data_IF_973699439815
#
_entry.id   IF_973699439815
#
_cell.length_a   1.000
_cell.length_b   1.000
_cell.length_c   1.000
_cell.angle_alpha   90.00
_cell.angle_beta   90.00
_cell.angle_gamma   90.00
#
_symmetry.space_group_name_H-M   'P 1'
#
loop_
_entity.id
_entity.type
_entity.pdbx_description
1 polymer ?
#
# COMPACT_ATOMS: atom_id res chain seq x y z
N UNK A 1 -13.44 -8.72 12.19
CA UNK A 1 -12.95 -10.28 12.84
C UNK A 1 -11.94 -10.53 13.13
N UNK A 2 -11.59 -10.51 14.45
CA UNK A 2 -10.66 -11.27 15.32
C UNK A 2 -9.51 -11.69 14.81
N UNK A 3 -8.23 -11.85 14.57
CA UNK A 3 -7.13 -12.64 14.08
C UNK A 3 -6.56 -13.51 15.42
N UNK A 4 -6.66 -14.96 15.45
CA UNK A 4 -6.09 -16.06 16.61
C UNK A 4 -4.89 -16.08 16.20
N UNK A 5 -4.02 -15.41 17.51
CA UNK A 5 -2.89 -15.94 17.93
C UNK A 5 -2.38 -17.11 18.62
N UNK A 6 -1.98 -17.94 17.89
CA UNK A 6 -1.07 -19.29 18.34
C UNK A 6 -0.28 -18.57 19.25
N UNK A 7 0.14 -18.88 20.65
CA UNK A 7 0.90 -18.23 21.08
C UNK A 7 1.87 -19.69 21.38
N UNK A 8 1.96 -20.73 20.46
CA UNK A 8 2.92 -22.11 21.05
C UNK A 8 4.17 -21.75 19.89
N UNK A 9 4.06 -20.39 19.13
CA UNK A 9 4.95 -20.39 17.96
C UNK A 9 5.55 -18.82 17.89
N UNK A 10 4.78 -18.29 19.06
CA UNK A 10 5.24 -16.76 18.97
C UNK A 10 5.27 -15.89 18.42
N UNK A 11 4.22 -16.95 16.81
CA UNK A 11 4.23 -15.83 15.08
C UNK A 11 2.95 -15.25 15.81
N UNK A 12 2.43 -14.45 15.34
CA UNK A 12 1.25 -13.75 14.85
C UNK A 12 1.33 -13.70 13.39
N UNK A 13 0.55 -14.50 12.78
CA UNK A 13 0.03 -14.58 11.60
C UNK A 13 -1.11 -13.82 10.99
N UNK A 14 -0.35 -12.38 10.77
CA UNK A 14 -1.46 -11.20 10.44
C UNK A 14 -1.57 -12.14 8.93
N UNK A 15 -2.88 -11.16 8.35
CA UNK A 15 -2.73 -11.00 7.25
C UNK A 15 -1.49 -10.19 6.57
N UNK A 16 -0.86 -10.49 5.68
CA UNK A 16 -0.19 -10.31 4.89
C UNK A 16 1.29 -9.07 5.90
N UNK A 17 2.01 -8.99 6.28
CA UNK A 17 2.57 -8.24 6.83
C UNK A 17 3.36 -7.42 5.59
N UNK A 18 3.18 -6.06 5.05
CA UNK A 18 3.21 -5.70 3.78
C UNK A 18 2.34 -4.78 3.42
N UNK A 19 1.89 -3.66 4.19
CA UNK A 19 1.54 -2.38 3.78
C UNK A 19 2.30 -1.74 3.55
N UNK A 20 1.98 -1.18 1.39
CA UNK A 20 2.93 -0.31 1.07
C UNK A 20 3.11 1.19 1.76
N UNK A 21 3.74 1.96 1.15
CA UNK A 21 4.53 3.21 1.31
C UNK A 21 4.64 4.02 0.27
N UNK A 22 4.55 4.59 0.05
CA UNK A 22 5.62 6.40 -0.57
C UNK A 22 5.78 7.49 0.04
N UNK A 23 6.96 7.98 -0.41
CA UNK A 23 7.70 8.77 0.26
C UNK A 23 7.90 9.88 -0.41
N UNK A 24 8.15 10.97 -0.32
CA UNK A 24 8.42 12.33 -1.43
C UNK A 24 9.26 12.98 -0.69
N UNK A 25 9.74 14.03 -1.28
CA UNK A 25 10.46 15.02 -0.70
C UNK A 25 9.45 16.31 0.05
N UNK A 26 9.87 16.65 0.86
CA UNK A 26 8.97 17.61 1.73
C UNK A 26 8.57 19.01 1.18
N UNK A 27 9.54 19.56 0.22
CA UNK A 27 9.21 20.64 -0.85
C UNK A 27 8.94 20.73 -2.00
N UNK A 28 8.15 19.49 -2.30
CA UNK A 28 7.02 19.12 -2.70
C UNK A 28 5.52 19.01 -2.18
N UNK A 29 5.30 18.94 -1.02
CA UNK A 29 4.26 18.86 -0.14
C UNK A 29 3.13 19.39 -0.88
N UNK A 30 3.35 20.74 -1.11
CA UNK A 30 2.22 21.73 -1.71
C UNK A 30 1.41 20.91 -3.38
N UNK A 31 1.98 20.46 -3.66
CA UNK A 31 1.61 19.93 -5.02
C UNK A 31 1.20 18.11 -4.97
N UNK A 32 1.60 17.54 -3.66
CA UNK A 32 1.21 16.15 -3.46
C UNK A 32 -0.10 16.46 -2.50
N UNK A 33 -1.55 15.52 -3.58
CA UNK A 33 -2.69 14.73 -2.79
C UNK A 33 -2.87 13.10 -2.60
N UNK A 34 -2.98 12.75 -1.21
CA UNK A 34 -3.18 11.36 -1.19
C UNK A 34 -4.27 10.84 -1.56
N UNK A 35 -4.60 9.91 -2.45
CA UNK A 35 -5.77 8.90 -2.72
C UNK A 35 -6.41 8.53 -1.95
N UNK A 36 -7.22 8.21 -1.24
CA UNK A 36 -8.27 7.29 -0.66
C UNK A 36 -8.75 5.98 -1.67
N UNK A 37 -8.14 4.70 -1.39
CA UNK A 37 -8.39 3.37 -2.45
C UNK A 37 -9.17 2.22 -2.31
N UNK A 38 -9.58 2.64 -0.43
CA UNK A 38 -10.17 1.63 0.23
C UNK A 38 -9.53 0.21 0.20
N UNK A 39 -8.13 -0.03 0.18
CA UNK A 39 -7.51 -0.98 0.11
C UNK A 39 -6.47 -1.26 1.01
N UNK A 40 -5.69 -2.62 1.14
CA UNK A 40 -4.76 -2.39 2.30
C UNK A 40 -3.24 -2.61 1.23
N UNK A 41 -3.43 -3.09 0.02
CA UNK A 41 -2.43 -3.49 -0.98
C UNK A 41 -1.70 -2.19 -1.97
N UNK A 42 -2.41 -1.06 -1.79
CA UNK A 42 -2.16 0.25 -2.58
C UNK A 42 -2.17 1.21 -2.02
N UNK A 43 -0.96 1.80 -2.17
CA UNK A 43 -1.02 3.31 -1.97
C UNK A 43 -1.39 4.62 -3.50
N UNK A 44 -2.24 5.44 -3.03
CA UNK A 44 -1.90 6.50 -4.09
C UNK A 44 -1.63 7.64 -3.81
N UNK A 45 -1.16 8.47 -5.04
CA UNK A 45 -0.69 10.28 -4.89
C UNK A 45 -1.01 10.65 -6.01
N UNK A 46 -1.56 12.04 -6.09
CA UNK A 46 -1.74 12.42 -7.06
C UNK A 46 -1.01 13.78 -6.85
N UNK A 47 0.21 13.91 -8.24
CA UNK A 47 0.56 15.23 -8.23
C UNK A 47 0.23 15.99 -9.53
N UNK A 48 0.00 17.62 -9.00
CA UNK A 48 -0.64 18.51 -9.44
C UNK A 48 0.28 19.88 -9.34
N UNK A 49 1.06 20.14 -10.72
CA UNK A 49 1.76 21.50 -10.83
C UNK A 49 1.77 21.80 -12.33
N UNK A 50 1.16 23.06 -12.50
CA UNK A 50 1.18 24.26 -13.66
C UNK A 50 0.59 23.38 -14.87
N UNK A 51 -0.93 22.87 -14.26
CA UNK A 51 -1.94 22.49 -15.37
C UNK A 51 -1.62 20.98 -15.64
N UNK A 52 -0.40 20.30 -15.30
CA UNK A 52 0.17 18.89 -15.25
C UNK A 52 -0.38 18.11 -13.94
N UNK A 53 -0.88 16.50 -14.04
CA UNK A 53 -1.73 16.45 -13.25
C UNK A 53 -1.27 14.89 -13.80
N UNK A 54 -0.28 14.25 -12.60
CA UNK A 54 -0.34 12.35 -12.97
C UNK A 54 -0.83 11.60 -11.62
N UNK A 55 -1.50 10.46 -11.71
CA UNK A 55 -1.45 9.50 -10.36
C UNK A 55 -0.51 8.67 -10.30
N UNK A 56 0.29 8.37 -9.03
CA UNK A 56 1.30 7.25 -8.68
C UNK A 56 0.08 6.24 -7.86
N UNK A 57 0.22 4.81 -8.43
CA UNK A 57 -0.06 3.95 -7.70
C UNK A 57 1.09 3.13 -7.29
N UNK A 58 1.35 2.85 -6.11
CA UNK A 58 2.20 1.58 -5.41
C UNK A 58 1.54 0.88 -5.26
N UNK A 59 1.32 -0.62 -5.95
CA UNK A 59 1.00 -2.04 -5.42
C UNK A 59 1.67 -2.78 -5.21
N UNK A 60 1.27 -3.55 -3.85
CA UNK A 60 1.54 -4.72 -3.86
C UNK A 60 1.01 -5.83 -4.04
N UNK A 61 1.27 -6.52 -5.84
CA UNK A 61 0.86 -7.70 -6.02
C UNK A 61 1.26 -8.72 -5.48
N UNK A 62 0.44 -9.71 -4.55
CA UNK A 62 0.73 -10.94 -4.78
C UNK A 62 2.05 -11.61 -5.54
N UNK A 63 2.60 -12.66 -5.76
CA UNK A 63 3.36 -13.29 -6.30
C UNK A 63 2.19 -14.70 -6.79
N UNK A 64 1.07 -14.28 -8.22
CA UNK A 64 0.56 -15.86 -8.36
C UNK A 64 1.69 -16.90 -8.91
N UNK A 65 1.48 -17.82 -7.74
CA UNK A 65 1.98 -19.55 -8.19
C UNK A 65 0.77 -20.03 -9.12
N UNK A 66 1.63 -20.00 -10.10
CA UNK A 66 0.82 -20.33 -11.49
C UNK A 66 1.10 -21.86 -11.13
N UNK A 67 0.35 -22.65 -10.31
CA UNK A 67 0.26 -24.29 -10.22
C UNK A 67 -0.07 -24.74 -8.55
N UNK A 68 -1.27 -24.18 -8.44
CA UNK A 68 -2.18 -24.85 -6.99
C UNK A 68 -3.84 -24.44 -7.60
N UNK A 69 -4.05 -25.50 -9.05
CA UNK A 69 -5.16 -26.34 -9.57
C UNK A 69 -5.05 -27.29 -8.74
#
# INVERSE_FOLDING_TARGET
GESTTDLSTAIVRGRISGGVAVLWNKRIDAVIKPLRLDVDCCIGIQYIQNNISFVILNIYTPYEIAGNE
#
